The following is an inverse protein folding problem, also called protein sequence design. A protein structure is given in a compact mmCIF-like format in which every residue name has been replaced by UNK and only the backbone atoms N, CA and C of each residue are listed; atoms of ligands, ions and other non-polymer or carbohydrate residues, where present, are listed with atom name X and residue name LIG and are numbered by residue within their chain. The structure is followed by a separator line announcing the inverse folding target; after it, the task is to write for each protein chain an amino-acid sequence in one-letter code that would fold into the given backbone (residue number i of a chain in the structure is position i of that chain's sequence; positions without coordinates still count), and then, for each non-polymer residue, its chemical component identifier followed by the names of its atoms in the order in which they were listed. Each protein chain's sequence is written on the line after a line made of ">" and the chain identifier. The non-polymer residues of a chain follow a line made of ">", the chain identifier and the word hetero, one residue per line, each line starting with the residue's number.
data_IF_029956893600
#
_entry.id   IF_029956893600
#
_cell.length_a   1.000
_cell.length_b   1.000
_cell.length_c   1.000
_cell.angle_alpha   90.00
_cell.angle_beta   90.00
_cell.angle_gamma   90.00
#
_symmetry.space_group_name_H-M   'P 1'
#
loop_
_entity.id
_entity.type
_entity.pdbx_description
1 polymer ?
#
# COMPACT_ATOMS: atom_id res chain seq x y z
N UNK A 1 -14.40 20.14 -10.81
CA UNK A 1 -15.03 19.55 -9.79
C UNK A 1 -14.30 18.22 -9.70
N UNK A 2 -13.36 17.76 -8.67
CA UNK A 2 -12.93 16.46 -7.76
C UNK A 2 -14.34 15.39 -7.98
N UNK A 3 -14.06 14.50 -8.78
CA UNK A 3 -15.05 13.67 -8.53
C UNK A 3 -14.54 12.92 -7.35
N UNK A 4 -15.52 12.70 -6.61
CA UNK A 4 -15.28 11.99 -5.38
C UNK A 4 -14.97 10.36 -5.34
N UNK A 5 -14.02 10.22 -5.65
CA UNK A 5 -13.39 8.60 -5.78
C UNK A 5 -13.86 8.19 -3.85
N UNK A 6 -14.59 7.28 -4.35
CA UNK A 6 -15.49 6.05 -3.35
C UNK A 6 -14.70 5.38 -2.81
N UNK A 7 -14.08 5.19 -2.14
CA UNK A 7 -12.94 4.36 -0.80
C UNK A 7 -13.67 3.13 -1.19
N UNK A 8 -14.59 3.05 -1.83
CA UNK A 8 -15.59 1.50 -2.15
C UNK A 8 -15.06 0.75 -2.41
N UNK A 9 -13.53 0.00 -2.70
CA UNK A 9 -12.89 -0.94 -3.07
C UNK A 9 -12.25 -1.76 -2.39
N UNK A 10 -11.95 -1.33 -1.04
CA UNK A 10 -10.64 -2.70 -0.68
C UNK A 10 -11.78 -2.85 0.79
N UNK A 11 -12.41 -2.73 1.12
CA UNK A 11 -13.11 -2.97 2.52
C UNK A 11 -14.74 -3.84 2.03
N UNK A 12 -15.10 -3.30 0.63
CA UNK A 12 -16.04 -4.33 -0.04
C UNK A 12 -15.49 -5.44 -0.38
N UNK A 13 -14.50 -6.07 -0.54
CA UNK A 13 -13.75 -6.86 -1.10
C UNK A 13 -12.54 -7.57 -0.39
N UNK A 14 -13.05 -8.74 0.45
CA UNK A 14 -12.09 -9.10 1.59
C UNK A 14 -10.85 -10.04 0.39
N UNK A 15 -11.12 -10.84 -0.77
CA UNK A 15 -10.51 -11.04 -1.35
C UNK A 15 -9.45 -10.34 -2.48
N UNK A 16 -9.75 -9.17 -2.40
CA UNK A 16 -8.83 -7.93 -3.32
C UNK A 16 -7.82 -7.74 -2.07
N UNK A 17 -8.56 -7.57 -0.54
CA UNK A 17 -7.24 -7.64 0.23
C UNK A 17 -6.35 -7.97 0.55
N UNK A 18 -6.97 -9.79 0.84
CA UNK A 18 -6.21 -10.91 0.54
C UNK A 18 -5.13 -11.00 -0.66
N UNK A 19 -5.04 -10.80 -1.64
CA UNK A 19 -4.35 -10.42 -3.11
C UNK A 19 -3.34 -9.73 -2.76
N UNK A 20 -3.80 -8.64 -2.21
CA UNK A 20 -2.88 -6.96 -2.31
C UNK A 20 -1.45 -7.45 -0.92
N UNK A 21 -2.05 -8.11 -0.13
CA UNK A 21 -1.32 -8.46 1.17
C UNK A 21 -0.20 -9.67 0.63
N UNK A 22 -0.98 -10.54 -0.11
CA UNK A 22 0.08 -11.46 -0.24
C UNK A 22 1.20 -10.83 -1.61
N UNK A 23 0.48 -10.24 -3.00
CA UNK A 23 1.76 -9.62 -3.42
C UNK A 23 2.30 -8.50 -2.57
N UNK A 24 2.28 -8.27 -1.55
CA UNK A 24 3.37 -7.09 -0.53
C UNK A 24 3.96 -8.13 -0.10
N UNK A 25 3.70 -9.33 0.44
CA UNK A 25 4.99 -10.01 1.34
C UNK A 25 5.46 -11.28 0.13
N UNK A 26 5.44 -11.08 -1.03
CA UNK A 26 6.44 -11.55 -2.31
C UNK A 26 7.02 -10.48 -2.79
N UNK A 27 6.73 -9.55 -2.50
CA UNK A 27 7.63 -8.23 -3.13
C UNK A 27 8.96 -7.80 -2.26
N UNK A 28 8.62 -7.82 -0.76
CA UNK A 28 8.96 -7.23 0.56
C UNK A 28 8.94 -8.27 2.08
N UNK A 29 9.54 -9.48 1.11
CA UNK A 29 9.50 -10.78 2.22
C UNK A 29 10.38 -10.51 3.82
N UNK A 30 9.48 -10.88 4.40
CA UNK A 30 9.87 -10.41 6.13
C UNK A 30 10.06 -9.00 6.63
N UNK A 31 9.44 -7.81 5.75
CA UNK A 31 9.25 -6.38 6.07
C UNK A 31 7.75 -6.33 6.08
N UNK A 32 7.60 -5.34 7.34
CA UNK A 32 6.29 -4.74 7.69
C UNK A 32 6.12 -3.73 6.40
N UNK A 33 4.82 -3.53 6.55
CA UNK A 33 4.56 -2.56 5.06
C UNK A 33 4.81 -1.16 6.19
N UNK A 34 4.29 -0.87 7.64
CA UNK A 34 4.57 0.14 8.17
C UNK A 34 6.46 0.05 8.49
N UNK A 35 7.25 -0.64 8.14
CA UNK A 35 8.85 -0.20 7.93
C UNK A 35 9.08 0.34 6.91
N UNK A 36 7.83 -0.32 5.80
CA UNK A 36 8.11 0.69 4.29
C UNK A 36 7.63 1.93 4.56
N UNK A 37 6.87 2.26 4.84
CA UNK A 37 5.85 3.69 4.58
C UNK A 37 6.85 4.34 5.86
N UNK A 38 7.06 4.24 7.14
CA UNK A 38 8.36 5.01 7.60
C UNK A 38 9.77 5.26 7.60
N UNK A 39 10.29 4.62 6.35
CA UNK A 39 11.36 4.62 5.70
C UNK A 39 11.45 5.92 5.99
N UNK A 40 12.44 6.77 6.07
CA UNK A 40 12.38 7.64 5.91
C UNK A 40 12.72 8.24 4.27
N UNK A 41 11.87 9.17 3.61
CA UNK A 41 12.21 8.96 2.36
C UNK A 41 13.56 9.12 2.07
N UNK A 42 13.95 8.73 0.92
CA UNK A 42 15.34 8.66 0.38
C UNK A 42 15.56 10.10 0.16
N UNK A 43 17.39 10.39 0.31
CA UNK A 43 17.25 11.70 0.92
C UNK A 43 17.78 12.61 -0.75
N UNK A 44 17.19 11.76 -1.56
CA UNK A 44 17.19 12.34 -2.97
C UNK A 44 15.73 12.35 -3.42
N UNK A 45 14.70 12.37 -2.43
CA UNK A 45 13.27 12.46 -2.85
C UNK A 45 12.78 13.73 -2.96
N UNK A 46 13.82 14.82 -2.70
CA UNK A 46 14.23 16.43 -3.56
C UNK A 46 15.14 16.53 -4.50
N UNK A 47 14.28 16.31 -5.52
CA UNK A 47 15.20 17.68 -6.20
C UNK A 47 14.25 17.91 -7.72
#
# INVERSE_FOLDING_TARGET
>A
MCEEHKFGGLWDDPERLKRYQKLFEEAFPGKNALDILHRRPAKHAKK
#
